data_IF_995628416831
#
_entry.id   IF_995628416831
#
_cell.length_a   1.000
_cell.length_b   1.000
_cell.length_c   1.000
_cell.angle_alpha   90.00
_cell.angle_beta   90.00
_cell.angle_gamma   90.00
#
_symmetry.space_group_name_H-M   'P 1'
#
loop_
_entity.id
_entity.type
_entity.pdbx_description
1 polymer ?
#
# COMPACT_ATOMS: atom_id res chain seq x y z
N UNK A 1 26.02 11.31 -6.22
CA UNK A 1 25.73 10.51 -6.66
C UNK A 1 25.68 9.65 -5.51
N UNK A 2 24.55 9.03 -4.82
CA UNK A 2 24.31 8.68 -4.16
C UNK A 2 24.78 6.81 -5.04
N UNK A 3 25.56 6.20 -5.20
CA UNK A 3 25.71 4.77 -5.57
C UNK A 3 24.48 3.53 -4.88
N UNK A 4 23.40 3.42 -5.44
CA UNK A 4 22.38 2.37 -5.23
C UNK A 4 23.12 1.13 -5.57
N UNK A 5 23.52 0.51 -4.09
CA UNK A 5 24.33 -0.68 -3.57
C UNK A 5 22.96 -1.07 -3.18
N UNK A 6 23.17 -2.33 -3.06
CA UNK A 6 21.85 -3.39 -2.58
C UNK A 6 22.06 -3.49 -0.96
N UNK A 7 21.08 -2.79 -0.47
CA UNK A 7 21.70 -2.83 1.13
C UNK A 7 20.65 -3.82 1.79
N UNK A 8 20.39 -3.87 3.21
CA UNK A 8 19.58 -4.57 3.88
C UNK A 8 18.42 -4.01 3.85
N UNK A 9 17.66 -2.88 3.82
CA UNK A 9 16.53 -1.90 3.86
C UNK A 9 15.86 -1.85 2.72
N UNK A 10 16.32 -1.98 1.38
CA UNK A 10 15.81 -2.56 0.55
C UNK A 10 15.54 -3.42 0.70
N UNK A 11 16.15 -4.51 0.71
CA UNK A 11 16.08 -6.23 1.09
C UNK A 11 14.72 -6.52 1.93
N UNK A 12 14.58 -5.87 2.99
CA UNK A 12 13.30 -6.09 3.78
C UNK A 12 11.82 -5.50 2.93
N UNK A 13 12.44 -4.36 2.48
CA UNK A 13 11.40 -3.54 1.92
C UNK A 13 10.32 -4.17 1.00
N UNK A 14 11.16 -4.91 -0.14
CA UNK A 14 11.43 -6.26 -1.40
C UNK A 14 10.59 -7.46 -0.92
N UNK A 15 10.77 -7.93 0.70
CA UNK A 15 10.27 -8.77 0.90
C UNK A 15 8.81 -8.48 1.55
N UNK A 16 8.92 -7.73 2.20
CA UNK A 16 7.42 -6.96 2.73
C UNK A 16 6.48 -6.78 1.39
N UNK A 17 7.17 -6.37 0.65
CA UNK A 17 6.45 -6.06 -0.80
C UNK A 17 5.64 -7.39 -1.74
N UNK A 18 6.85 -8.47 -1.70
CA UNK A 18 6.65 -9.62 -2.11
C UNK A 18 5.43 -10.44 -1.18
N UNK A 19 5.75 -10.31 -0.22
CA UNK A 19 4.52 -11.16 0.93
C UNK A 19 3.25 -10.54 0.60
N UNK A 20 3.55 -9.40 0.93
CA UNK A 20 1.60 -8.58 1.10
C UNK A 20 1.07 -9.05 -0.60
N UNK A 21 2.42 -8.81 -1.92
CA UNK A 21 1.48 -8.96 -3.20
C UNK A 21 0.77 -10.28 -3.05
N UNK A 22 1.58 -11.57 -2.56
CA UNK A 22 1.48 -12.68 -2.84
C UNK A 22 0.11 -13.00 -1.88
N UNK A 23 0.10 -12.28 -0.57
CA UNK A 23 -1.65 -12.73 0.13
C UNK A 23 -2.82 -11.58 -0.51
N UNK A 24 -2.74 -10.36 -1.35
CA UNK A 24 -3.42 -10.14 -2.14
C UNK A 24 -3.99 -11.05 -3.38
N UNK A 25 -3.36 -11.82 -4.07
CA UNK A 25 -3.37 -12.63 -5.25
C UNK A 25 -3.79 -13.60 -4.25
N UNK A 26 -3.56 -14.28 -3.14
CA UNK A 26 -4.05 -15.26 -2.78
C UNK A 26 -5.58 -15.62 -1.99
N UNK A 27 -5.83 -14.23 -2.54
CA UNK A 27 -7.17 -14.06 -1.21
C UNK A 27 -8.13 -15.50 -1.47
N UNK A 28 -8.25 -15.89 -2.69
CA UNK A 28 -9.01 -16.97 -3.23
C UNK A 28 -8.82 -18.51 -2.04
N UNK A 29 -7.49 -18.53 -1.71
CA UNK A 29 -7.60 -19.47 -0.82
C UNK A 29 -7.47 -19.57 0.47
N UNK A 30 -7.36 -18.66 0.79
CA UNK A 30 -7.18 -17.63 2.63
C UNK A 30 -8.54 -17.15 2.58
N UNK A 31 -9.55 -16.69 2.23
CA UNK A 31 -10.65 -16.19 2.08
C UNK A 31 -10.41 -14.76 2.74
N UNK A 32 -9.39 -14.25 3.28
CA UNK A 32 -9.10 -13.07 3.87
C UNK A 32 -9.04 -11.75 2.83
N UNK A 33 -10.08 -10.75 2.86
CA UNK A 33 -10.31 -9.80 2.01
C UNK A 33 -8.97 -8.97 1.88
N UNK A 34 -9.19 -8.58 0.36
CA UNK A 34 -7.66 -8.36 -0.11
C UNK A 34 -7.10 -6.88 0.68
N UNK A 35 -7.94 -5.94 0.90
CA UNK A 35 -7.79 -4.53 1.42
C UNK A 35 -7.44 -4.82 2.89
N UNK A 36 -7.73 -6.06 3.76
CA UNK A 36 -7.21 -6.67 4.95
C UNK A 36 -5.31 -6.48 5.02
N UNK A 37 -5.17 -7.37 4.10
CA UNK A 37 -4.22 -8.07 3.15
C UNK A 37 -3.05 -6.99 2.70
N UNK A 38 -3.44 -6.06 2.11
CA UNK A 38 -3.05 -4.54 2.26
C UNK A 38 -2.25 -3.66 3.26
N UNK A 39 -3.45 -3.41 4.02
CA UNK A 39 -3.10 -2.58 4.95
C UNK A 39 -2.22 -3.65 6.22
N UNK A 40 -2.49 -4.80 6.56
CA UNK A 40 -1.51 -5.50 7.17
C UNK A 40 0.14 -5.46 6.67
N UNK A 41 -0.06 -5.30 5.44
CA UNK A 41 1.41 -4.86 5.05
C UNK A 41 1.86 -3.93 5.18
N UNK A 42 0.81 -2.40 5.25
CA UNK A 42 1.01 -1.30 5.22
C UNK A 42 1.65 -1.53 6.73
N UNK A 43 0.76 -1.64 7.56
CA UNK A 43 1.43 -1.57 8.90
C UNK A 43 2.67 -2.18 9.08
N UNK A 44 2.87 -3.94 8.97
CA UNK A 44 4.11 -4.33 9.01
C UNK A 44 5.33 -3.27 8.01
N UNK A 45 5.24 -2.63 7.25
CA UNK A 45 5.92 -1.43 6.76
C UNK A 45 6.40 -0.62 7.74
N UNK A 46 5.58 0.21 8.11
CA UNK A 46 5.31 0.82 9.09
C UNK A 46 6.28 0.61 10.00
N UNK A 47 5.96 -0.63 10.62
CA UNK A 47 6.86 -1.12 11.60
C UNK A 47 8.20 -1.15 12.30
N UNK A 48 8.29 -1.94 10.56
CA UNK A 48 9.75 -2.18 10.58
C UNK A 48 10.46 -1.02 10.25
N UNK A 49 10.12 -0.09 9.12
CA UNK A 49 10.37 1.53 8.90
C UNK A 49 11.07 1.60 10.03
N UNK A 50 10.41 2.42 11.51
CA UNK A 50 10.78 2.49 12.53
C UNK A 50 11.67 1.82 13.18
N UNK A 51 11.68 0.69 13.29
CA UNK A 51 12.26 0.06 13.95
C UNK A 51 13.86 -0.27 13.37
N UNK A 52 13.88 0.08 12.05
CA UNK A 52 14.80 -0.36 11.64
C UNK A 52 16.03 1.01 11.02
N UNK A 53 14.93 2.07 11.20
CA UNK A 53 15.32 3.23 11.02
C UNK A 53 15.46 4.20 9.63
N UNK A 54 14.70 3.17 8.50
CA UNK A 54 14.52 3.47 6.78
C UNK A 54 13.94 4.28 6.84
N UNK A 55 13.16 5.00 7.43
CA UNK A 55 12.21 6.05 7.51
C UNK A 55 11.65 6.74 8.12
N UNK A 56 11.53 7.56 8.23
CA UNK A 56 10.39 8.64 9.76
C UNK A 56 9.07 8.82 9.47
N UNK A 57 8.31 8.30 10.49
CA UNK A 57 6.89 8.09 9.76
C UNK A 57 6.06 9.38 9.45
N UNK A 58 6.66 10.80 9.29
CA UNK A 58 6.44 11.81 8.57
C UNK A 58 6.50 11.50 6.82
N UNK A 59 7.83 10.88 6.58
CA UNK A 59 8.45 10.38 5.19
C UNK A 59 7.02 9.56 5.06
N UNK A 60 6.30 8.53 5.47
CA UNK A 60 5.65 7.29 5.41
C UNK A 60 4.29 7.66 4.88
N UNK A 61 4.09 9.02 5.57
CA UNK A 61 3.32 10.30 5.20
C UNK A 61 2.87 10.95 3.70
N UNK A 62 4.32 11.89 4.18
CA UNK A 62 4.36 12.13 2.79
C UNK A 62 4.62 11.25 1.39
N UNK A 63 4.60 9.93 1.44
CA UNK A 63 4.79 9.06 0.27
C UNK A 63 3.42 8.81 0.15
N UNK A 64 2.29 9.13 0.55
CA UNK A 64 0.66 9.04 0.58
C UNK A 64 0.46 10.21 -0.73
N UNK A 65 0.13 9.29 -1.76
CA UNK A 65 -0.26 10.42 -2.72
C UNK A 65 -2.09 10.50 -2.86
N UNK A 66 -2.01 11.64 -2.06
CA UNK A 66 -3.64 12.28 -1.80
C UNK A 66 -4.67 12.73 -2.65
N UNK A 67 -3.68 13.48 -3.88
CA UNK A 67 -3.96 13.66 -5.21
C UNK A 67 -4.98 12.36 -5.76
N UNK A 68 -4.49 10.99 -6.11
CA UNK A 68 -4.48 9.70 -6.38
C UNK A 68 -5.81 9.45 -5.65
N UNK A 69 -6.11 9.44 -4.53
CA UNK A 69 -6.71 9.35 -3.41
C UNK A 69 -7.97 9.61 -3.66
N UNK A 70 -7.94 11.29 -3.58
CA UNK A 70 -9.53 11.93 -3.97
C UNK A 70 -9.30 11.69 -5.31
N UNK A 71 -9.04 11.78 -6.50
CA UNK A 71 -9.31 11.87 -7.76
C UNK A 71 -10.47 10.78 -7.82
N UNK A 72 -9.79 9.01 -7.84
CA UNK A 72 -10.23 7.57 -7.74
C UNK A 72 -11.48 7.62 -6.43
N UNK A 73 -11.41 8.16 -5.59
CA UNK A 73 -12.32 8.78 -4.48
C UNK A 73 -13.66 9.54 -5.18
N UNK A 74 -13.21 10.30 -5.58
CA UNK A 74 -14.30 11.23 -6.22
C UNK A 74 -14.63 10.78 -7.46
N UNK A 75 -14.44 9.94 -8.47
CA UNK A 75 -14.61 8.99 -9.83
C UNK A 75 -15.99 8.07 -9.30
N UNK A 76 -15.68 7.31 -8.22
CA UNK A 76 -16.06 5.84 -8.02
C UNK A 76 -17.42 6.85 -7.06
N UNK A 77 -17.36 7.75 -6.53
CA UNK A 77 -18.40 8.75 -6.12
C UNK A 77 -19.63 9.10 -7.05
N UNK A 78 -18.92 9.91 -8.14
CA UNK A 78 -19.50 10.26 -8.91
C UNK A 78 -20.58 8.90 -9.77
N UNK A 79 -19.94 7.54 -9.91
CA UNK A 79 -20.15 6.91 -10.65
C UNK A 79 -21.47 5.97 -9.57
N UNK A 80 -21.02 6.35 -8.38
CA UNK A 80 -22.13 5.58 -7.36
C UNK A 80 -23.28 6.24 -8.10
N UNK A 81 -23.24 7.07 -7.74
CA UNK A 81 -24.92 8.51 -8.18
C UNK A 81 -25.14 8.16 -9.37
N UNK A 82 -24.78 7.70 -10.19
CA UNK A 82 -25.18 7.80 -11.87
C UNK A 82 -26.29 6.56 -12.10
N UNK A 83 -25.46 5.03 -11.05
CA UNK A 83 -25.66 3.83 -11.30
C UNK A 83 -27.74 4.34 -11.45
N UNK A 84 -27.94 4.37 -10.27
CA UNK A 84 -29.48 4.57 -10.02
C UNK A 84 -30.09 5.16 -11.75
N UNK A 85 -29.97 6.16 -11.84
CA UNK A 85 -30.01 7.31 -12.91
C UNK A 85 -30.10 6.30 -14.38
N UNK A 86 -29.68 5.56 -14.42
CA UNK A 86 -29.22 5.22 -16.14
C UNK A 86 -28.17 5.66 -17.09
N UNK A 87 -27.23 5.83 -15.89
CA UNK A 87 -26.55 6.43 -17.02
C UNK A 87 -24.92 5.17 -16.85
#
# INVERSE_FOLDING_TARGET
>A
METLEWNNDMLVSALVLAVTFIAIFTEEIHKIHRVKCGMAGAAVMIVLGQSMGFYNPDQAVEAIDWNVVFLLGGMMTIVAIMIPTGG
#
